data_IF_776466469178
#
_entry.id   IF_776466469178
#
_cell.length_a   1.000
_cell.length_b   1.000
_cell.length_c   1.000
_cell.angle_alpha   90.00
_cell.angle_beta   90.00
_cell.angle_gamma   90.00
#
_symmetry.space_group_name_H-M   'P 1'
#
loop_
_entity.id
_entity.type
_entity.pdbx_description
1 polymer ?
#
# COMPACT_ATOMS: atom_id res chain seq x y z
N UNK A 1 -8.28 19.44 6.60
CA UNK A 1 -7.13 18.54 6.68
C UNK A 1 -5.81 19.30 7.84
N UNK A 2 -5.56 18.86 8.89
CA UNK A 2 -4.95 19.95 9.89
C UNK A 2 -3.71 19.97 9.28
N UNK A 3 -2.63 20.93 9.69
CA UNK A 3 -1.42 21.47 9.31
C UNK A 3 -0.91 19.99 9.44
N UNK A 4 -0.91 19.28 10.90
CA UNK A 4 0.19 18.37 11.11
C UNK A 4 -0.36 17.33 10.39
N UNK A 5 -1.60 16.79 9.80
CA UNK A 5 -2.03 15.89 8.84
C UNK A 5 -0.82 15.84 7.61
N UNK A 6 -0.89 17.31 6.97
CA UNK A 6 0.01 17.35 5.55
C UNK A 6 1.64 17.26 5.83
N UNK A 7 1.94 17.86 6.99
CA UNK A 7 3.55 17.48 7.12
C UNK A 7 3.43 15.88 7.27
N UNK A 8 2.98 14.87 7.74
CA UNK A 8 3.15 14.06 7.77
C UNK A 8 3.10 12.91 6.96
N UNK A 9 2.06 13.32 6.00
CA UNK A 9 1.74 12.93 4.41
C UNK A 9 2.63 13.01 3.39
N UNK A 10 3.19 14.39 3.30
CA UNK A 10 4.12 14.23 2.10
C UNK A 10 5.68 14.19 2.15
N UNK A 11 6.19 13.60 3.22
CA UNK A 11 7.06 12.64 3.38
C UNK A 11 6.95 11.68 3.00
N UNK A 12 6.00 10.52 3.31
CA UNK A 12 5.30 9.74 3.06
C UNK A 12 4.83 9.36 1.61
N UNK A 13 4.19 10.29 1.02
CA UNK A 13 4.04 10.58 -0.47
C UNK A 13 5.06 10.38 -1.13
N UNK A 14 6.43 10.72 -0.83
CA UNK A 14 7.61 11.60 -1.40
C UNK A 14 8.14 9.98 -1.71
N UNK A 15 8.18 9.67 -0.17
CA UNK A 15 9.00 8.20 -0.64
C UNK A 15 8.07 7.07 -1.52
N UNK A 16 6.92 6.71 -1.54
CA UNK A 16 6.42 6.02 -2.71
C UNK A 16 6.46 6.09 -4.11
N UNK A 17 7.03 7.29 -4.43
CA UNK A 17 7.62 7.38 -5.80
C UNK A 17 8.24 7.25 -6.35
N UNK A 18 9.24 6.25 -5.36
CA UNK A 18 10.19 5.04 -5.55
C UNK A 18 9.89 4.19 -6.02
N UNK A 19 8.73 3.91 -6.17
CA UNK A 19 7.96 2.32 -6.15
C UNK A 19 6.84 2.57 -7.13
N UNK A 20 7.54 1.54 -8.46
CA UNK A 20 6.41 2.34 -9.62
C UNK A 20 5.52 1.57 -9.92
N UNK A 21 4.01 1.65 -10.27
CA UNK A 21 2.86 0.96 -10.67
C UNK A 21 3.77 -0.75 -11.42
N UNK A 22 2.94 -1.73 -10.42
CA UNK A 22 3.25 -2.27 -11.48
C UNK A 22 2.37 -3.05 -12.25
N UNK A 23 2.89 -3.59 -13.51
CA UNK A 23 1.62 -4.14 -14.91
C UNK A 23 0.80 -5.83 -14.26
N UNK A 24 -0.38 -5.85 -14.61
CA UNK A 24 -0.77 -7.29 -14.42
C UNK A 24 0.27 -8.26 -14.60
N UNK A 25 0.95 -8.26 -15.50
CA UNK A 25 2.04 -9.39 -16.46
C UNK A 25 3.09 -9.11 -15.19
N UNK A 26 3.81 -8.13 -14.47
CA UNK A 26 4.80 -8.12 -13.75
C UNK A 26 3.75 -8.53 -12.07
N UNK A 27 2.64 -7.92 -11.73
CA UNK A 27 1.63 -8.88 -10.62
C UNK A 27 1.67 -10.15 -10.71
N UNK A 28 1.59 -10.83 -11.96
CA UNK A 28 1.30 -12.13 -11.84
C UNK A 28 2.54 -13.10 -11.61
N UNK A 29 4.23 -12.47 -12.59
CA UNK A 29 5.20 -13.18 -12.05
C UNK A 29 5.54 -12.86 -10.33
N UNK A 30 5.00 -11.61 -9.73
CA UNK A 30 5.32 -11.71 -8.39
C UNK A 30 4.35 -12.72 -7.57
N UNK A 31 2.99 -12.88 -7.93
CA UNK A 31 2.71 -14.01 -7.44
C UNK A 31 2.94 -15.27 -7.36
N UNK A 32 3.60 -16.06 -8.91
CA UNK A 32 4.41 -17.06 -8.91
C UNK A 32 5.45 -17.52 -8.13
N UNK A 33 6.24 -16.04 -7.48
CA UNK A 33 7.47 -15.85 -6.42
C UNK A 33 7.11 -15.58 -5.44
N UNK A 34 5.90 -15.60 -4.76
CA UNK A 34 5.66 -15.20 -3.15
C UNK A 34 4.73 -16.72 -3.19
N UNK A 35 4.39 -17.57 -4.13
CA UNK A 35 4.29 -18.79 -3.89
C UNK A 35 5.24 -19.79 -3.21
N UNK A 36 6.31 -19.76 -3.89
CA UNK A 36 7.43 -19.34 -4.01
C UNK A 36 8.50 -19.23 -2.54
N UNK A 37 7.46 -18.72 -2.10
CA UNK A 37 7.96 -18.01 0.01
C UNK A 37 9.10 -16.96 -0.92
N UNK A 38 9.16 -16.26 -1.86
CA UNK A 38 10.11 -15.13 -1.91
C UNK A 38 9.33 -13.78 -1.01
N UNK A 39 9.86 -13.66 -0.11
CA UNK A 39 9.68 -12.39 0.99
C UNK A 39 9.72 -10.70 0.31
N UNK A 40 10.76 -10.81 -1.09
CA UNK A 40 11.48 -9.65 -1.60
C UNK A 40 9.98 -9.49 -2.61
N UNK A 41 9.33 -10.33 -3.08
CA UNK A 41 8.67 -10.55 -3.97
C UNK A 41 7.44 -9.75 -3.46
N UNK A 42 6.79 -10.14 -1.99
CA UNK A 42 5.88 -9.99 -1.31
C UNK A 42 6.13 -8.29 -0.81
N UNK A 43 7.19 -7.70 -0.44
CA UNK A 43 7.50 -7.10 0.00
C UNK A 43 7.30 -6.24 -1.30
N UNK A 44 8.06 -6.27 -2.38
CA UNK A 44 7.66 -5.06 -3.83
C UNK A 44 6.20 -5.14 -4.08
N UNK A 45 5.64 -6.14 -3.77
CA UNK A 45 4.15 -6.09 -4.52
C UNK A 45 3.27 -5.29 -3.58
N UNK A 46 3.50 -5.42 -1.75
CA UNK A 46 3.18 -4.44 -1.13
C UNK A 46 3.84 -2.95 -1.41
N UNK A 47 4.61 -3.13 -1.61
CA UNK A 47 5.28 -1.10 -1.99
C UNK A 47 4.78 -0.82 -2.59
N UNK A 48 4.15 -1.74 -3.91
CA UNK A 48 3.89 -1.15 -5.36
C UNK A 48 2.84 -0.34 -5.36
N UNK A 49 1.66 -1.40 -4.17
CA UNK A 49 0.50 -1.14 -3.87
C UNK A 49 0.17 -0.07 -2.50
N UNK A 50 1.43 0.78 -2.11
CA UNK A 50 1.23 1.62 -0.89
C UNK A 50 0.08 2.89 -1.57
N UNK A 51 0.03 3.01 -2.81
CA UNK A 51 -1.04 4.21 -3.49
C UNK A 51 -2.37 3.86 -3.34
N UNK A 52 -2.43 2.70 -3.50
CA UNK A 52 -4.27 2.25 -3.41
C UNK A 52 -4.37 2.66 -2.32
N UNK A 53 -3.72 2.26 -0.56
CA UNK A 53 -4.30 2.64 0.89
C UNK A 53 -4.29 4.29 1.18
N UNK A 54 -3.55 5.07 0.54
CA UNK A 54 -4.16 6.30 0.48
C UNK A 54 -5.23 6.34 -0.41
N UNK A 55 -5.20 5.89 -1.61
CA UNK A 55 -6.79 6.11 -2.48
C UNK A 55 -7.62 5.69 -2.05
N UNK A 56 -8.33 5.04 -1.65
CA UNK A 56 -8.75 4.12 -0.53
C UNK A 56 -9.47 5.55 0.74
N UNK A 57 -8.25 5.36 1.76
CA UNK A 57 -8.48 5.98 2.77
C UNK A 57 -9.02 7.69 2.73
N UNK A 58 -8.53 8.27 1.45
CA UNK A 58 -8.75 9.42 1.02
C UNK A 58 -10.56 9.35 1.14
N UNK A 59 -11.20 8.36 0.39
CA UNK A 59 -12.69 8.32 0.65
C UNK A 59 -13.36 8.24 2.07
N UNK A 60 -12.62 8.43 2.93
CA UNK A 60 -13.10 7.95 4.36
C UNK A 60 -12.83 9.38 5.40
N UNK A 61 -12.15 10.51 4.66
CA UNK A 61 -12.17 12.07 5.48
C UNK A 61 -13.25 12.35 6.17
N UNK A 62 -14.11 12.12 6.00
CA UNK A 62 -15.48 12.94 6.21
C UNK A 62 -16.13 11.95 7.74
N UNK A 63 -15.14 11.26 7.61
CA UNK A 63 -15.25 10.38 9.06
C UNK A 63 -15.09 10.64 10.38
N UNK A 64 -15.18 10.23 11.89
CA UNK A 64 -15.01 10.61 12.54
C UNK A 64 -13.15 9.96 12.90
N UNK A 65 -12.93 9.31 11.88
CA UNK A 65 -11.74 9.17 12.14
C UNK A 65 -10.51 9.36 11.56
N UNK A 66 -9.31 9.52 12.13
CA UNK A 66 -8.17 10.10 11.64
C UNK A 66 -7.76 9.35 10.27
N UNK A 67 -7.46 10.60 9.06
CA UNK A 67 -6.22 9.77 8.22
C UNK A 67 -4.88 8.93 8.53
N UNK A 68 -4.32 9.29 9.62
CA UNK A 68 -3.56 8.33 10.07
C UNK A 68 -4.17 6.54 10.40
N UNK A 69 -5.28 6.63 11.25
CA UNK A 69 -5.84 5.41 11.30
C UNK A 69 -6.58 4.57 10.16
N UNK A 70 -6.50 5.59 9.52
CA UNK A 70 -7.12 4.51 8.08
C UNK A 70 -6.46 4.62 7.39
N UNK A 71 -4.89 5.04 7.29
CA UNK A 71 -3.56 3.98 6.48
C UNK A 71 -3.08 3.34 6.89
N UNK A 72 -3.18 3.00 8.61
CA UNK A 72 -2.50 2.15 9.42
C UNK A 72 -3.70 0.62 8.90
N UNK A 73 -4.40 1.01 9.57
CA UNK A 73 -5.61 -0.24 9.27
C UNK A 73 -5.77 -0.65 7.78
N UNK A 74 -5.68 0.44 6.68
CA UNK A 74 -5.34 -0.20 5.60
C UNK A 74 -3.55 -0.82 4.84
N UNK A 75 -3.12 -0.35 5.66
CA UNK A 75 -1.62 -0.82 5.30
C UNK A 75 -1.46 -2.32 6.01
N UNK A 76 -2.19 -2.85 7.48
CA UNK A 76 -2.31 -3.85 7.77
C UNK A 76 -3.48 -4.78 6.97
N UNK A 77 -4.16 -4.62 6.17
CA UNK A 77 -5.13 -5.03 5.35
C UNK A 77 -4.46 -5.24 4.00
N UNK A 78 -3.38 -4.79 3.57
CA UNK A 78 -2.28 -4.68 2.19
C UNK A 78 -1.65 -5.83 2.83
N UNK A 79 -0.70 -5.92 3.71
CA UNK A 79 0.30 -6.80 4.39
C UNK A 79 -0.42 -7.93 3.97
N UNK A 80 -1.41 -8.33 4.47
CA UNK A 80 -2.65 -9.49 5.07
C UNK A 80 -2.71 -9.95 3.43
N UNK A 81 -3.39 -9.30 3.02
CA UNK A 81 -3.87 -9.37 1.43
C UNK A 81 -2.29 -10.25 0.57
N UNK A 82 -1.59 -9.49 0.71
CA UNK A 82 -0.19 -10.07 0.02
C UNK A 82 0.48 -11.17 0.76
N UNK A 83 -0.08 -11.73 1.42
CA UNK A 83 0.61 -13.38 2.36
C UNK A 83 -0.15 -14.01 1.56
N UNK A 84 -1.92 -13.61 1.00
CA UNK A 84 -2.72 -14.58 0.04
C UNK A 84 -3.01 -14.78 -1.41
N UNK A 85 -1.85 -13.35 -1.29
CA UNK A 85 -2.11 -13.19 -2.99
C UNK A 85 -1.52 -14.70 -3.88
N UNK A 86 -1.99 -14.71 -4.97
CA UNK A 86 -1.62 -16.32 -5.48
C UNK A 86 -1.99 -15.89 -7.44
N UNK A 87 -1.91 -16.16 -8.33
CA UNK A 87 -1.26 -15.93 -9.82
C UNK A 87 -2.50 -16.32 -10.80
#
# INVERSE_FOLDING_TARGET
>A
MSIMENELITPYLSQLKKYPLLSGDEEKKLADSIENGDMRARNLLVQSNLRLVISIAKKYLHYKVSLSDLLQEGNIGLLIAATKFRS
#
